data_IF_872680734421
#
_entry.id   IF_872680734421
#
_cell.length_a   1.000
_cell.length_b   1.000
_cell.length_c   1.000
_cell.angle_alpha   90.00
_cell.angle_beta   90.00
_cell.angle_gamma   90.00
#
_symmetry.space_group_name_H-M   'P 1'
#
loop_
_entity.id
_entity.type
_entity.pdbx_description
1 polymer ?
#
# COMPACT_ATOMS: atom_id res chain seq x y z
N UNK A 1 7.43 -0.02 17.23
CA UNK A 1 6.96 0.52 15.68
C UNK A 1 5.68 0.78 15.73
N UNK A 2 5.37 1.77 15.12
CA UNK A 2 4.14 1.76 14.28
C UNK A 2 4.21 0.94 12.66
N UNK A 3 2.96 0.12 13.04
CA UNK A 3 2.53 0.06 11.59
C UNK A 3 2.48 0.72 10.08
N UNK A 4 2.30 2.13 10.81
CA UNK A 4 2.13 3.15 10.25
C UNK A 4 3.88 3.70 9.64
N UNK A 5 4.74 3.95 10.39
CA UNK A 5 5.49 4.06 9.61
C UNK A 5 6.69 2.93 9.10
N UNK A 6 6.55 1.93 9.63
CA UNK A 6 6.71 0.61 8.34
C UNK A 6 6.27 1.24 6.82
N UNK A 7 4.93 1.21 7.21
CA UNK A 7 4.25 0.93 5.76
C UNK A 7 4.99 2.47 4.93
N UNK A 8 5.29 3.89 6.11
CA UNK A 8 5.87 4.57 5.73
C UNK A 8 7.64 4.23 4.84
N UNK A 9 8.05 3.86 5.48
CA UNK A 9 9.29 3.69 5.00
C UNK A 9 9.43 2.27 3.77
N UNK A 10 8.24 1.75 3.78
CA UNK A 10 8.36 0.87 2.40
C UNK A 10 7.52 1.63 1.41
N UNK A 11 7.05 2.58 1.73
CA UNK A 11 6.44 3.50 0.22
C UNK A 11 7.48 4.48 -0.05
N UNK A 12 8.51 4.67 0.64
CA UNK A 12 9.93 5.66 0.35
C UNK A 12 10.51 4.83 -0.06
N UNK A 13 10.67 3.34 -0.23
CA UNK A 13 11.35 2.68 -0.91
C UNK A 13 10.70 2.77 -2.23
N UNK A 14 9.87 2.18 -2.11
CA UNK A 14 9.12 1.89 -3.80
C UNK A 14 9.47 2.98 -4.73
N UNK A 15 9.35 4.52 -3.98
CA UNK A 15 9.27 5.73 -4.99
C UNK A 15 11.04 5.89 -5.41
N UNK A 16 11.61 5.29 -4.41
CA UNK A 16 13.38 4.89 -5.16
C UNK A 16 13.58 4.16 -6.25
N UNK A 17 12.32 2.75 -6.21
CA UNK A 17 12.54 2.09 -7.51
C UNK A 17 11.39 2.93 -8.40
N UNK A 18 10.68 3.56 -8.40
CA UNK A 18 9.63 4.31 -9.26
C UNK A 18 10.77 5.51 -10.06
N UNK A 19 11.54 5.87 -9.08
CA UNK A 19 12.74 6.82 -9.75
C UNK A 19 13.43 5.93 -10.62
N UNK A 20 13.98 4.75 -10.12
CA UNK A 20 14.74 4.35 -11.23
C UNK A 20 14.04 3.61 -12.22
N UNK A 21 13.32 3.50 -12.46
CA UNK A 21 11.78 3.03 -13.67
C UNK A 21 11.88 4.50 -14.06
N UNK A 22 11.87 5.38 -13.80
CA UNK A 22 11.45 6.52 -14.55
C UNK A 22 12.73 6.94 -15.33
N UNK A 23 14.17 7.22 -14.48
CA UNK A 23 15.20 7.11 -15.01
C UNK A 23 15.49 6.19 -16.18
N UNK A 24 15.72 4.94 -15.84
CA UNK A 24 15.97 3.92 -16.70
C UNK A 24 14.81 4.76 -18.44
N UNK A 25 13.38 4.57 -18.17
CA UNK A 25 12.81 4.98 -19.43
C UNK A 25 13.16 5.99 -20.08
N UNK A 26 13.70 7.70 -19.34
CA UNK A 26 13.51 8.59 -20.16
C UNK A 26 15.48 8.56 -20.24
N UNK A 27 16.03 8.02 -20.00
CA UNK A 27 17.42 7.42 -20.35
C UNK A 27 17.86 8.07 -21.92
N UNK A 28 16.82 6.79 -22.52
CA UNK A 28 17.08 6.91 -24.15
C UNK A 28 16.90 8.31 -24.79
N UNK A 29 15.44 8.96 -24.50
CA UNK A 29 15.38 10.21 -24.80
C UNK A 29 16.41 11.41 -24.36
N UNK A 30 17.32 11.38 -23.37
CA UNK A 30 18.17 12.47 -23.16
C UNK A 30 19.44 11.95 -23.70
N UNK A 31 19.59 10.52 -24.08
CA UNK A 31 20.76 10.40 -24.89
C UNK A 31 20.44 10.74 -26.40
N UNK A 32 19.43 10.57 -26.67
CA UNK A 32 19.53 10.72 -28.47
C UNK A 32 19.91 12.42 -28.49
N UNK A 33 19.48 13.28 -27.44
CA UNK A 33 19.79 14.96 -27.49
C UNK A 33 21.31 14.83 -27.60
N UNK A 34 21.91 14.16 -26.60
CA UNK A 34 23.54 14.13 -26.37
C UNK A 34 23.97 13.44 -27.28
N UNK A 35 23.63 12.81 -28.43
CA UNK A 35 24.10 12.22 -29.65
C UNK A 35 23.53 13.32 -30.29
N UNK A 36 23.01 13.83 -30.56
CA UNK A 36 22.85 15.25 -31.58
C UNK A 36 23.91 16.21 -31.12
N UNK A 37 24.29 16.67 -29.78
CA UNK A 37 24.78 17.48 -29.31
C UNK A 37 26.42 17.11 -29.43
N UNK A 38 26.89 15.82 -29.23
CA UNK A 38 28.28 15.73 -29.54
C UNK A 38 28.93 15.20 -30.83
N UNK A 39 29.72 15.76 -31.32
CA UNK A 39 29.90 15.52 -32.95
C UNK A 39 30.63 14.81 -33.39
N UNK A 40 31.59 13.97 -32.37
CA UNK A 40 32.86 12.86 -32.50
C UNK A 40 32.57 11.44 -32.47
N UNK A 41 33.23 10.58 -32.65
CA UNK A 41 33.09 9.02 -32.08
C UNK A 41 32.33 8.73 -31.64
N UNK A 42 32.18 9.41 -30.47
CA UNK A 42 31.29 8.75 -29.53
C UNK A 42 29.54 8.79 -30.26
N UNK A 43 29.65 9.40 -30.97
CA UNK A 43 28.28 9.62 -31.63
C UNK A 43 28.06 8.05 -32.40
N UNK A 44 29.30 7.78 -33.20
CA UNK A 44 28.78 6.27 -33.37
C UNK A 44 28.31 4.87 -32.59
N UNK A 45 29.67 5.04 -31.35
CA UNK A 45 29.25 4.09 -30.35
C UNK A 45 28.35 4.00 -29.69
N UNK A 46 27.42 5.42 -29.36
CA UNK A 46 25.82 5.57 -29.32
C UNK A 46 24.83 5.34 -29.51
N UNK A 47 25.21 5.99 -31.20
CA UNK A 47 24.15 5.72 -31.89
C UNK A 47 23.97 3.73 -32.44
N UNK A 48 24.54 3.35 -32.46
CA UNK A 48 24.68 1.19 -32.61
C UNK A 48 23.73 0.83 -31.53
N UNK A 49 23.57 1.47 -30.27
CA UNK A 49 23.10 1.08 -28.89
C UNK A 49 21.21 1.34 -28.90
N UNK A 50 20.62 0.37 -29.00
CA UNK A 50 19.17 0.76 -28.82
C UNK A 50 18.58 1.07 -27.77
N UNK A 51 18.83 2.05 -27.11
CA UNK A 51 18.61 2.33 -26.02
C UNK A 51 17.62 2.38 -25.14
N UNK A 52 16.58 2.49 -26.19
CA UNK A 52 14.88 2.49 -26.11
C UNK A 52 14.30 1.09 -25.50
N UNK A 53 14.99 -0.03 -25.91
CA UNK A 53 14.57 -1.28 -25.87
C UNK A 53 15.83 -1.64 -24.29
N UNK A 54 17.04 -1.19 -24.45
CA UNK A 54 17.71 -0.97 -22.85
C UNK A 54 16.52 -0.32 -21.81
N UNK A 55 16.34 1.03 -21.95
CA UNK A 55 15.44 1.31 -21.38
C UNK A 55 14.07 1.13 -20.49
N UNK A 56 13.61 -0.08 -21.68
CA UNK A 56 12.23 -0.79 -21.28
C UNK A 56 12.59 -2.38 -20.68
N UNK A 57 13.64 -2.95 -20.84
CA UNK A 57 14.33 -3.89 -20.54
C UNK A 57 14.35 -3.81 -18.90
N UNK A 58 15.29 -2.61 -18.63
CA UNK A 58 15.86 -2.14 -17.49
C UNK A 58 15.01 -1.75 -16.93
N UNK A 59 13.84 -0.89 -16.97
CA UNK A 59 13.25 0.09 -16.27
C UNK A 59 11.56 -1.03 -15.93
N UNK A 60 11.54 -1.36 -16.50
CA UNK A 60 9.85 -2.43 -16.39
C UNK A 60 10.39 -3.25 -15.27
N UNK A 61 10.98 -3.91 -14.50
CA UNK A 61 11.42 -4.58 -13.49
C UNK A 61 11.55 -3.56 -12.54
N UNK A 62 11.85 -2.57 -12.42
CA UNK A 62 11.54 -1.50 -11.29
C UNK A 62 10.38 -0.83 -11.58
N UNK A 63 10.03 -0.98 -12.60
CA UNK A 63 8.05 -0.49 -11.93
C UNK A 63 7.29 -1.13 -11.49
N UNK A 64 7.68 -2.95 -11.98
CA UNK A 64 6.92 -3.78 -11.06
C UNK A 64 7.10 -3.93 -9.70
N UNK A 65 8.27 -3.73 -9.32
CA UNK A 65 8.93 -4.00 -8.40
C UNK A 65 8.02 -2.49 -7.55
N UNK A 66 8.14 -1.54 -7.81
CA UNK A 66 7.54 -0.50 -7.26
C UNK A 66 6.05 -0.56 -6.62
N UNK A 67 5.88 -1.01 -7.76
CA UNK A 67 4.07 -1.00 -7.56
C UNK A 67 3.79 -2.12 -6.64
N UNK A 68 4.49 -3.46 -6.26
CA UNK A 68 4.90 -4.66 -5.82
C UNK A 68 5.17 -4.25 -4.01
N UNK A 69 6.03 -3.03 -4.24
CA UNK A 69 6.29 -2.34 -2.86
C UNK A 69 5.36 -1.51 -2.01
N UNK A 70 4.82 -0.77 -3.38
CA UNK A 70 3.72 0.11 -2.71
C UNK A 70 2.31 -0.55 -2.62
N UNK A 71 2.13 -2.03 -3.34
CA UNK A 71 1.31 -2.89 -2.45
C UNK A 71 0.95 -3.30 -1.36
N UNK A 72 2.53 -4.06 -1.42
CA UNK A 72 2.64 -4.35 0.21
C UNK A 72 2.85 -3.15 0.96
N UNK A 73 2.81 -1.82 0.98
CA UNK A 73 2.61 -0.79 2.02
C UNK A 73 1.62 -0.72 2.33
N UNK A 74 0.19 -0.49 1.18
CA UNK A 74 -0.83 -0.30 1.19
C UNK A 74 -1.66 -1.71 1.94
N UNK A 75 -1.25 -2.92 1.91
CA UNK A 75 -1.85 -4.07 2.96
C UNK A 75 -1.09 -3.68 4.14
N UNK A 76 -0.06 -3.58 4.47
CA UNK A 76 0.59 -2.66 6.15
C UNK A 76 -0.77 -2.27 6.68
N UNK A 77 -0.62 -1.25 6.00
CA UNK A 77 -1.20 0.13 6.57
C UNK A 77 -2.94 -0.31 6.73
N UNK A 78 -3.87 -1.46 5.99
CA UNK A 78 -4.50 -1.55 5.88
C UNK A 78 -4.93 -3.18 7.15
N UNK A 79 -4.21 -3.20 7.19
CA UNK A 79 -3.95 -4.82 8.14
C UNK A 79 -4.37 -5.86 7.31
N UNK A 80 -4.04 -6.12 5.93
CA UNK A 80 -4.87 -6.94 5.53
C UNK A 80 -4.05 -8.11 5.35
N UNK A 81 -3.63 -9.42 4.71
CA UNK A 81 -3.05 -10.52 4.45
C UNK A 81 -2.65 -10.34 3.27
N UNK A 82 -1.07 -10.75 2.93
CA UNK A 82 -0.56 -10.83 1.84
C UNK A 82 0.45 -10.06 1.81
N UNK A 83 0.77 -8.91 2.35
CA UNK A 83 2.05 -7.50 2.02
C UNK A 83 3.42 -8.75 2.29
N UNK A 84 3.42 -9.65 2.92
CA UNK A 84 4.74 -10.77 2.51
C UNK A 84 4.65 -10.67 1.37
N UNK A 85 3.52 -11.61 0.74
CA UNK A 85 4.35 -11.87 -0.58
C UNK A 85 4.43 -10.70 -2.25
N UNK A 86 3.37 -9.85 -1.88
CA UNK A 86 3.61 -8.47 -2.54
C UNK A 86 5.33 -7.77 -1.96
N UNK A 87 5.68 -8.19 -1.43
CA UNK A 87 6.89 -8.01 -0.42
C UNK A 87 8.24 -8.27 -1.22
N UNK A 88 7.79 -9.81 -1.23
CA UNK A 88 8.89 -10.94 -2.09
C UNK A 88 8.54 -10.66 -3.00
N UNK A 89 7.93 -10.59 -3.84
CA UNK A 89 7.80 -10.27 -5.43
C UNK A 89 8.14 -8.88 -5.87
N UNK A 90 8.17 -7.73 -4.47
CA UNK A 90 9.12 -6.71 -5.29
C UNK A 90 11.00 -6.54 -5.31
N UNK A 91 11.32 -7.35 -4.06
CA UNK A 91 12.22 -7.76 -4.14
C UNK A 91 12.83 -8.04 -5.17
N UNK A 92 12.10 -10.07 -5.83
CA UNK A 92 12.30 -10.86 -6.77
C UNK A 92 12.40 -9.74 -8.54
N UNK A 93 11.69 -8.58 -8.13
CA UNK A 93 11.95 -7.92 -9.29
C UNK A 93 12.77 -6.56 -9.22
N UNK A 94 12.95 -6.09 -7.96
CA UNK A 94 13.68 -5.27 -7.93
C UNK A 94 15.20 -5.88 -7.65
N UNK A 95 15.68 -7.31 -7.96
CA UNK A 95 17.06 -7.79 -7.93
C UNK A 95 17.94 -7.47 -8.77
N UNK A 96 16.94 -6.91 -10.16
CA UNK A 96 18.53 -6.62 -11.12
C UNK A 96 19.32 -5.22 -10.76
N UNK A 97 18.84 -4.55 -9.98
CA UNK A 97 19.76 -3.51 -9.38
C UNK A 97 20.67 -3.95 -8.68
N UNK A 98 21.17 -5.14 -8.89
CA UNK A 98 22.41 -5.39 -8.13
C UNK A 98 23.59 -5.40 -9.37
N UNK A 99 22.88 -5.77 -10.53
CA UNK A 99 23.60 -6.02 -11.93
C UNK A 99 24.02 -4.48 -12.51
N UNK A 100 23.24 -3.72 -11.72
CA UNK A 100 24.08 -1.82 -12.32
C UNK A 100 25.84 -1.74 -11.69
N UNK A 101 26.03 -2.49 -10.97
CA UNK A 101 27.10 -2.22 -10.52
C UNK A 101 28.29 -3.67 -10.16
N UNK A 102 29.45 -3.58 -10.47
CA UNK A 102 30.45 -4.31 -10.37
C UNK A 102 30.73 -4.51 -9.12
N UNK A 103 30.46 -5.53 -8.34
CA UNK A 103 31.10 -5.51 -7.09
C UNK A 103 32.71 -6.53 -7.30
N UNK A 104 33.63 -5.99 -7.29
CA UNK A 104 35.52 -6.27 -7.21
C UNK A 104 35.88 -7.11 -6.23
N UNK A 105 36.26 -8.02 -5.95
CA UNK A 105 37.12 -8.81 -5.14
C UNK A 105 37.51 -8.03 -3.80
N UNK A 106 36.63 -8.10 -2.34
CA UNK A 106 37.40 -7.07 -1.61
C UNK A 106 36.65 -5.87 -1.46
N UNK A 107 35.62 -5.55 -2.06
CA UNK A 107 34.60 -4.38 -2.26
C UNK A 107 34.30 -3.83 -0.71
N UNK A 108 34.10 -5.13 0.26
CA UNK A 108 33.68 -4.96 1.40
C UNK A 108 34.49 -4.24 2.14
N UNK A 109 36.25 -3.75 2.38
CA UNK A 109 37.12 -3.15 2.41
C UNK A 109 37.12 -1.77 2.42
N UNK A 110 37.00 -1.25 1.04
CA UNK A 110 37.09 0.01 0.38
C UNK A 110 35.93 0.01 -0.74
N UNK A 111 34.81 0.20 -0.12
CA UNK A 111 33.70 0.50 -1.11
C UNK A 111 33.48 1.58 -1.77
N UNK A 112 33.39 1.76 -3.47
CA UNK A 112 32.80 2.77 -4.21
C UNK A 112 31.30 3.19 -3.67
N UNK A 113 31.49 4.00 -3.98
CA UNK A 113 30.29 4.85 -3.56
C UNK A 113 28.78 4.12 -4.36
N UNK A 114 28.96 3.33 -5.64
CA UNK A 114 28.24 2.73 -6.56
C UNK A 114 27.92 1.41 -5.58
N UNK A 115 28.88 0.96 -4.72
CA UNK A 115 29.07 -0.40 -4.28
C UNK A 115 28.17 -0.24 -2.90
N UNK A 116 28.40 0.69 -2.62
CA UNK A 116 27.97 1.09 -1.11
C UNK A 116 26.82 1.51 -0.97
N UNK A 117 25.99 2.21 -2.07
CA UNK A 117 24.59 2.62 -2.11
C UNK A 117 24.07 1.25 -2.54
N UNK A 118 24.00 0.44 -3.55
CA UNK A 118 23.65 -0.56 -3.90
C UNK A 118 23.54 -1.79 -2.29
N UNK A 119 24.40 -1.65 -1.81
CA UNK A 119 24.58 -2.81 -0.70
C UNK A 119 23.85 -2.34 0.36
N UNK A 120 23.84 -0.95 0.89
CA UNK A 120 22.78 -0.26 1.34
C UNK A 120 21.45 -0.62 1.34
N UNK A 121 20.97 0.23 0.00
CA UNK A 121 19.64 -0.66 -0.49
C UNK A 121 19.45 -2.04 -0.68
N UNK A 122 20.17 -2.77 -0.77
CA UNK A 122 20.06 -4.13 -0.52
C UNK A 122 19.92 -4.66 1.32
N UNK A 123 20.88 -3.76 2.18
CA UNK A 123 20.55 -4.42 3.30
C UNK A 123 19.37 -3.47 4.17
N UNK A 124 19.07 -2.38 3.64
CA UNK A 124 17.55 -1.72 3.85
C UNK A 124 16.88 -2.71 3.64
N UNK A 125 16.14 -2.96 1.91
CA UNK A 125 14.85 -4.41 1.36
C UNK A 125 15.14 -5.34 2.56
N UNK A 126 16.49 -6.21 3.15
CA UNK A 126 15.96 -7.28 3.75
C UNK A 126 15.39 -6.68 5.69
N UNK A 127 16.32 -5.79 6.12
CA UNK A 127 15.68 -5.30 7.11
C UNK A 127 14.22 -4.68 7.17
N UNK A 128 13.52 -4.24 6.21
CA UNK A 128 12.20 -4.12 6.00
C UNK A 128 11.55 -5.68 5.66
N UNK A 129 12.25 -6.45 4.95
CA UNK A 129 11.54 -7.77 5.05
C UNK A 129 11.52 -8.21 6.09
N UNK A 130 12.21 -8.55 7.11
CA UNK A 130 12.31 -8.78 8.62
C UNK A 130 11.05 -8.26 9.43
N UNK A 131 10.80 -6.39 9.59
CA UNK A 131 10.08 -5.64 9.67
C UNK A 131 8.47 -6.23 9.54
N UNK A 132 8.57 -6.37 8.17
CA UNK A 132 7.07 -7.13 7.76
C UNK A 132 6.64 -8.48 8.37
N UNK A 133 8.12 -9.15 8.40
CA UNK A 133 7.59 -10.86 8.53
C UNK A 133 6.95 -10.66 10.50
N UNK A 134 8.08 -9.98 11.21
CA UNK A 134 7.15 -9.54 12.60
C UNK A 134 6.02 -9.22 12.65
N UNK A 135 5.58 -8.14 11.83
CA UNK A 135 4.20 -7.62 11.59
C UNK A 135 3.53 -8.59 11.50
N UNK A 136 3.76 -9.95 10.72
CA UNK A 136 2.51 -10.69 10.85
C UNK A 136 2.51 -11.71 12.12
N UNK A 137 3.30 -11.63 12.92
CA UNK A 137 3.55 -12.48 13.89
C UNK A 137 3.29 -11.68 15.27
N UNK A 138 2.47 -10.19 14.82
CA UNK A 138 2.33 -9.60 15.72
C UNK A 138 0.74 -9.42 15.99
N UNK A 139 0.01 -9.93 17.00
CA UNK A 139 -1.16 -9.75 16.78
C UNK A 139 -1.60 -8.18 16.88
N UNK A 140 -2.45 -7.27 16.62
CA UNK A 140 -2.69 -5.90 16.21
C UNK A 140 -3.51 -6.07 17.72
N UNK A 141 -2.60 -5.41 18.46
CA UNK A 141 -3.16 -4.89 19.71
C UNK A 141 -4.32 -3.58 19.31
N UNK A 142 -5.36 -3.59 19.71
CA UNK A 142 -6.36 -2.55 19.52
C UNK A 142 -5.80 -1.36 19.82
N UNK A 143 -5.35 -0.17 19.11
CA UNK A 143 -5.05 1.10 19.12
C UNK A 143 -6.56 1.54 19.67
N UNK A 144 -6.57 1.63 21.02
CA UNK A 144 -7.56 2.65 20.93
C UNK A 144 -7.43 3.92 20.33
N UNK A 145 -8.33 4.29 19.08
CA UNK A 145 -8.44 5.29 18.35
C UNK A 145 -8.32 6.08 19.80
N UNK A 146 -7.50 7.16 19.93
CA UNK A 146 -7.44 8.34 20.52
C UNK A 146 -8.82 9.61 20.54
N UNK A 147 -9.44 8.63 21.90
CA UNK A 147 -11.05 8.94 21.54
C UNK A 147 -10.47 10.93 21.46
N UNK A 148 -11.18 11.08 20.28
CA UNK A 148 -11.14 12.53 19.84
C UNK A 148 -12.22 13.35 21.40
N UNK A 149 -10.92 14.44 22.38
CA UNK A 149 -11.63 14.71 23.46
C UNK A 149 -12.83 14.79 23.11
N UNK A 150 -14.14 14.23 23.85
CA UNK A 150 -15.51 15.00 24.03
C UNK A 150 -14.99 16.47 25.04
N UNK A 151 -15.28 17.89 24.31
CA UNK A 151 -15.61 18.68 25.18
C UNK A 151 -16.09 18.25 26.51
N UNK A 152 -15.23 18.84 27.65
CA UNK A 152 -15.41 18.25 28.84
C UNK A 152 -17.40 19.25 29.14
N UNK A 153 -17.47 19.04 29.13
CA UNK A 153 -18.81 19.60 30.06
C UNK A 153 -19.81 18.13 30.58
N UNK A 154 -20.31 18.34 32.18
CA UNK A 154 -21.20 17.62 32.81
C UNK A 154 -20.99 15.76 33.10
N UNK A 155 -20.66 15.87 33.84
CA UNK A 155 -20.36 14.63 35.28
C UNK A 155 -21.35 15.38 36.42
N UNK A 156 -22.37 14.41 36.66
CA UNK A 156 -22.23 12.95 37.10
C UNK A 156 -23.97 11.98 36.84
N UNK A 157 -24.24 11.16 36.13
CA UNK A 157 -25.37 10.54 36.79
C UNK A 157 -24.85 9.12 37.13
N UNK A 158 -24.67 8.25 38.22
CA UNK A 158 -24.53 7.21 38.72
C UNK A 158 -25.99 6.52 38.53
N UNK A 159 -25.73 5.79 37.78
CA UNK A 159 -27.13 4.24 37.97
C UNK A 159 -26.16 2.96 38.16
N UNK A 160 -25.57 2.87 39.31
CA UNK A 160 -25.04 0.91 39.06
C UNK A 160 -26.15 0.50 40.06
N UNK A 161 -27.33 0.01 38.92
CA UNK A 161 -28.38 -0.83 39.40
C UNK A 161 -27.31 -2.32 39.61
N UNK A 162 -27.00 -2.76 40.68
CA UNK A 162 -26.60 -3.86 41.10
C UNK A 162 -27.94 -4.68 41.36
N UNK A 163 -28.29 -5.61 40.60
CA UNK A 163 -29.27 -6.72 41.04
C UNK A 163 -28.67 -7.97 41.11
N UNK A 164 -29.04 -8.04 42.53
CA UNK A 164 -28.28 -9.01 43.06
C UNK A 164 -29.68 -10.16 43.08
N UNK A 165 -29.12 -11.32 42.74
CA UNK A 165 -29.94 -12.87 42.21
C UNK A 165 -31.28 -13.25 43.01
N UNK A 166 -31.83 -13.70 42.86
CA UNK A 166 -33.15 -13.80 43.28
C UNK A 166 -33.29 -15.27 42.00
N UNK A 167 -32.94 -17.18 42.71
CA UNK A 167 -33.24 -17.97 42.26
C UNK A 167 -34.74 -17.55 42.09
N UNK A 168 -35.60 -18.10 41.15
CA UNK A 168 -36.51 -19.11 41.16
C UNK A 168 -37.32 -19.33 39.80
N UNK A 169 -37.84 -20.45 39.28
CA UNK A 169 -37.75 -21.04 38.06
C UNK A 169 -38.97 -20.87 37.01
N UNK A 170 -38.73 -20.74 35.50
CA UNK A 170 -40.09 -21.18 34.82
C UNK A 170 -39.14 -21.16 33.35
N UNK A 171 -39.75 -22.02 32.51
CA UNK A 171 -39.09 -22.04 30.77
C UNK A 171 -39.26 -21.25 30.19
N UNK A 172 -38.11 -20.46 29.66
CA UNK A 172 -38.11 -19.46 28.99
C UNK A 172 -38.08 -20.42 27.62
N UNK A 173 -39.10 -19.91 26.85
CA UNK A 173 -39.32 -20.02 25.68
C UNK A 173 -38.19 -18.93 24.49
N UNK A 174 -37.14 -19.51 24.33
CA UNK A 174 -36.24 -18.46 23.36
C UNK A 174 -36.46 -17.73 22.06
N UNK A 175 -36.84 -16.59 22.15
CA UNK A 175 -37.01 -16.22 21.47
C UNK A 175 -35.89 -15.34 20.67
N UNK A 176 -35.76 -15.24 19.48
CA UNK A 176 -34.21 -14.97 19.12
C UNK A 176 -33.98 -13.28 19.26
N UNK A 177 -33.25 -13.27 19.98
CA UNK A 177 -32.52 -11.39 20.24
C UNK A 177 -32.77 -11.01 18.84
N UNK A 178 -33.53 -9.80 18.90
CA UNK A 178 -33.38 -8.75 17.98
C UNK A 178 -32.00 -7.87 17.99
N UNK A 179 -31.57 -8.75 16.94
CA UNK A 179 -30.08 -8.10 16.51
C UNK A 179 -29.65 -6.44 16.77
N UNK A 180 -28.92 -5.69 17.40
CA UNK A 180 -29.07 -5.11 18.44
C UNK A 180 -28.53 -3.70 17.07
N UNK A 181 -29.23 -2.65 17.07
CA UNK A 181 -28.44 -1.72 15.62
C UNK A 181 -27.12 -1.37 16.21
N UNK A 182 -26.45 -1.65 14.85
CA UNK A 182 -24.95 -1.63 15.20
C UNK A 182 -24.85 0.10 14.57
N UNK A 183 -24.17 1.06 15.83
CA UNK A 183 -24.06 2.23 15.92
C UNK A 183 -23.02 2.92 14.58
N UNK A 184 -23.39 3.18 13.25
CA UNK A 184 -23.45 3.34 12.44
C UNK A 184 -22.91 5.12 12.52
N UNK A 185 -21.65 5.66 12.04
CA UNK A 185 -21.29 6.72 12.09
C UNK A 185 -22.09 7.77 11.37
N UNK A 186 -22.52 8.63 11.84
CA UNK A 186 -23.13 9.93 11.24
C UNK A 186 -22.76 10.13 9.59
N UNK A 187 -21.42 9.39 9.10
CA UNK A 187 -21.30 10.03 7.57
C UNK A 187 -21.34 8.55 7.01
N UNK A 188 -21.22 7.28 7.79
CA UNK A 188 -22.03 6.18 6.82
C UNK A 188 -23.19 6.25 6.67
N UNK A 189 -23.93 6.90 7.96
CA UNK A 189 -25.45 6.93 7.86
C UNK A 189 -25.94 7.65 6.78
N UNK A 190 -25.36 9.07 6.19
CA UNK A 190 -24.95 9.88 5.22
C UNK A 190 -24.74 9.13 3.83
N UNK A 191 -24.07 8.40 3.74
CA UNK A 191 -23.20 7.55 2.45
C UNK A 191 -24.12 6.77 1.99
N UNK A 192 -24.56 6.19 3.18
CA UNK A 192 -25.67 4.90 3.17
C UNK A 192 -27.23 5.95 2.47
N UNK A 193 -27.37 6.93 2.99
CA UNK A 193 -28.86 7.59 2.44
C UNK A 193 -28.47 8.50 1.15
N UNK A 194 -27.53 8.73 0.98
CA UNK A 194 -26.83 8.96 -0.62
C UNK A 194 -26.91 8.09 -1.51
N UNK A 195 -26.39 6.83 -1.16
CA UNK A 195 -26.46 5.40 -2.40
C UNK A 195 -27.86 5.19 -2.56
N UNK A 196 -28.76 5.27 -1.22
CA UNK A 196 -30.05 4.85 -1.54
C UNK A 196 -31.35 5.61 -2.18
N UNK A 197 -30.73 7.01 -2.07
CA UNK A 197 -31.31 7.75 -2.99
C UNK A 197 -31.14 7.76 -4.59
N UNK A 198 -29.88 7.49 -4.85
CA UNK A 198 -29.31 7.65 -6.19
C UNK A 198 -29.73 5.96 -6.91
N UNK A 199 -29.98 4.74 -5.69
CA UNK A 199 -30.20 3.73 -6.27
C UNK A 199 -31.92 4.06 -6.75
N UNK A 200 -32.93 4.77 -6.29
CA UNK A 200 -34.10 5.16 -6.62
C UNK A 200 -34.23 5.54 -7.55
N UNK A 201 -33.48 6.29 -7.89
CA UNK A 201 -33.59 7.47 -8.99
C UNK A 201 -33.12 6.21 -10.64
N UNK A 202 -32.09 5.27 -10.57
CA UNK A 202 -32.03 4.77 -11.38
C UNK A 202 -32.98 3.71 -11.54
N UNK A 203 -33.65 3.23 -10.63
CA UNK A 203 -34.75 1.88 -10.37
C UNK A 203 -35.86 2.59 -11.36
N UNK A 204 -36.13 3.86 -10.90
CA UNK A 204 -37.67 4.92 -11.86
C UNK A 204 -36.69 4.95 -13.63
N UNK A 205 -35.90 5.04 -13.54
CA UNK A 205 -35.42 5.19 -15.02
C UNK A 205 -35.26 3.59 -15.41
N UNK A 206 -34.78 3.06 -15.00
CA UNK A 206 -35.18 1.80 -15.78
C UNK A 206 -36.82 1.07 -15.95
N UNK A 207 -37.05 1.30 -15.06
CA UNK A 207 -38.93 0.99 -15.03
C UNK A 207 -39.65 2.45 -16.26
N UNK A 208 -38.96 3.72 -16.25
CA UNK A 208 -39.42 3.74 -17.70
C UNK A 208 -39.15 3.69 -19.10
N UNK A 209 -37.47 3.32 -18.47
CA UNK A 209 -37.10 2.54 -20.15
C UNK A 209 -38.06 1.09 -20.29
N UNK A 210 -38.38 0.46 -19.63
CA UNK A 210 -39.45 -1.11 -19.96
C UNK A 210 -40.43 -1.02 -20.10
N UNK A 211 -41.26 0.26 -19.47
CA UNK A 211 -42.35 0.54 -20.07
C UNK A 211 -42.68 1.65 -21.16
N UNK A 212 -42.01 1.74 -21.57
CA UNK A 212 -41.11 2.75 -23.46
C UNK A 212 -41.06 1.23 -24.23
N UNK A 213 -40.42 0.27 -23.76
CA UNK A 213 -40.69 -0.65 -24.55
C UNK A 213 -41.55 -1.80 -24.85
N UNK A 214 -42.93 -1.69 -23.77
CA UNK A 214 -44.02 -2.45 -23.64
C UNK A 214 -44.86 -1.58 -24.22
N UNK A 215 -45.20 -0.42 -24.61
CA UNK A 215 -45.65 0.51 -25.74
C UNK A 215 -45.73 0.76 -26.94
#
# INVERSE_FOLDING_TARGET
MSRKLIASFIACYAIAFAFGALTAVRWPSIMLVVSWLVKDQLAEGVATVNWRELGITHGGPYLIAAICFYASACLISTRRRGAVLWYVCGLAFGFPVFYLVTFEPGWWQDPSIAEGVVAGLGAIGVLLLVAVWELRHRPARPVEEEAEVPPAEAVPVQVVIQQVAAEDAAPVVVRPAAAKPAYVSAAVARQRASFAHHGRKMQERRERALAARRG
#
